data_IF_512280848271
#
_entry.id   IF_512280848271
#
_cell.length_a   1.000
_cell.length_b   1.000
_cell.length_c   1.000
_cell.angle_alpha   90.00
_cell.angle_beta   90.00
_cell.angle_gamma   90.00
#
_symmetry.space_group_name_H-M   'P 1'
#
loop_
_entity.id
_entity.type
_entity.pdbx_description
1 polymer ?
#
# COMPACT_ATOMS: atom_id res chain seq x y z
N UNK A 1 15.68 13.85 -18.81
CA UNK A 1 14.42 14.44 -19.13
C UNK A 1 13.18 14.57 -19.61
N UNK A 2 12.36 13.38 -18.53
CA UNK A 2 11.14 12.91 -18.34
C UNK A 2 10.20 13.08 -17.23
N UNK A 3 10.67 13.45 -16.55
CA UNK A 3 9.68 14.16 -15.11
C UNK A 3 9.58 16.50 -15.06
N UNK A 4 10.58 16.84 -15.98
CA UNK A 4 10.19 18.35 -16.07
C UNK A 4 8.94 18.81 -16.87
N UNK A 5 7.73 17.53 -17.32
CA UNK A 5 6.78 17.35 -18.15
C UNK A 5 5.56 17.43 -16.43
N UNK A 6 5.30 18.61 -16.29
CA UNK A 6 4.25 18.53 -14.74
C UNK A 6 3.31 17.61 -15.35
N UNK A 7 2.17 16.94 -14.38
CA UNK A 7 1.15 15.83 -14.39
C UNK A 7 -0.05 16.77 -15.22
N UNK A 8 -0.59 16.42 -16.22
CA UNK A 8 -1.40 17.58 -16.88
C UNK A 8 -2.81 18.12 -16.03
N UNK A 9 -3.02 17.59 -15.02
CA UNK A 9 -3.72 17.99 -14.33
C UNK A 9 -3.33 18.07 -12.88
N UNK A 10 -3.64 19.06 -12.03
CA UNK A 10 -2.81 19.63 -10.38
C UNK A 10 -4.47 19.40 -10.03
N UNK A 11 -4.93 17.93 -9.76
CA UNK A 11 -6.03 18.35 -8.91
C UNK A 11 -5.96 19.23 -7.52
N UNK A 12 -7.51 19.67 -7.21
CA UNK A 12 -7.80 20.21 -6.33
C UNK A 12 -7.98 20.11 -5.32
N UNK A 13 -7.37 20.82 -3.84
CA UNK A 13 -7.73 20.19 -2.52
C UNK A 13 -8.31 19.44 -2.26
N UNK A 14 -9.93 19.73 -2.61
CA UNK A 14 -10.95 18.78 -2.57
C UNK A 14 -11.05 17.65 -3.44
N UNK A 15 -10.55 17.63 -4.22
CA UNK A 15 -10.59 16.39 -5.15
C UNK A 15 -9.43 15.21 -4.60
N UNK A 16 -8.45 16.12 -3.65
CA UNK A 16 -7.45 15.15 -2.80
C UNK A 16 -7.84 14.99 -2.13
N UNK A 17 -8.74 15.40 -0.76
CA UNK A 17 -9.31 15.18 0.12
C UNK A 17 -10.25 14.40 0.13
N UNK A 18 -11.20 14.28 -1.17
CA UNK A 18 -12.02 13.18 -0.97
C UNK A 18 -11.92 11.66 -1.50
N UNK A 19 -10.52 11.90 -2.58
CA UNK A 19 -10.09 10.54 -2.80
C UNK A 19 -9.13 10.10 -1.93
N UNK A 20 -8.92 10.66 -0.80
CA UNK A 20 -7.85 10.26 0.11
C UNK A 20 -8.73 9.88 0.88
N UNK A 21 -10.13 10.13 1.62
CA UNK A 21 -11.04 9.69 2.38
C UNK A 21 -11.18 8.50 2.07
N UNK A 22 -11.90 8.30 0.55
CA UNK A 22 -12.12 7.38 -0.52
C UNK A 22 -10.87 5.88 -0.43
N UNK A 23 -9.70 6.36 -0.92
CA UNK A 23 -8.62 5.35 -0.89
C UNK A 23 -8.23 4.81 0.69
N UNK A 24 -8.30 5.72 1.29
CA UNK A 24 -8.11 5.12 2.90
C UNK A 24 -9.33 4.72 3.89
N UNK A 25 -10.43 4.75 3.49
CA UNK A 25 -11.90 3.42 3.49
C UNK A 25 -11.40 1.94 2.89
N UNK A 26 -11.14 2.75 1.68
CA UNK A 26 -11.29 1.14 1.17
C UNK A 26 -9.66 0.53 1.28
N UNK A 27 -8.80 1.03 1.43
CA UNK A 27 -7.58 0.19 1.85
C UNK A 27 -7.33 0.04 3.40
N UNK A 28 -8.10 0.40 4.68
CA UNK A 28 -8.74 0.03 6.16
C UNK A 28 -9.29 -0.66 5.76
N UNK A 29 -9.88 -1.14 4.88
CA UNK A 29 -11.24 -2.04 5.00
C UNK A 29 -10.42 -3.53 4.18
N UNK A 30 -9.66 -2.97 3.50
CA UNK A 30 -8.85 -4.45 3.03
C UNK A 30 -7.98 -4.79 4.09
N UNK A 31 -7.15 -4.27 5.11
CA UNK A 31 -6.80 -4.44 5.71
C UNK A 31 -7.87 -5.33 7.09
N UNK A 32 -8.65 -5.02 7.47
CA UNK A 32 -10.14 -5.49 8.20
C UNK A 32 -10.20 -6.79 7.35
N UNK A 33 -10.35 -7.06 6.17
CA UNK A 33 -10.20 -8.40 5.81
C UNK A 33 -8.90 -9.42 5.80
N UNK A 34 -8.10 -9.03 5.81
CA UNK A 34 -6.42 -9.44 5.80
C UNK A 34 -6.41 -9.93 7.56
N UNK A 35 -6.63 -8.84 8.28
CA UNK A 35 -6.52 -9.60 9.68
C UNK A 35 -7.59 -10.21 10.34
N UNK A 36 -8.72 -10.23 9.82
CA UNK A 36 -9.80 -11.63 10.07
C UNK A 36 -9.50 -12.55 9.76
N UNK A 37 -8.65 -12.39 8.68
CA UNK A 37 -8.19 -13.60 8.18
C UNK A 37 -6.95 -14.54 8.16
N UNK A 38 -6.39 -13.52 9.48
CA UNK A 38 -5.07 -13.90 10.19
C UNK A 38 -4.01 -13.57 8.97
N UNK A 39 -4.40 -13.02 7.93
CA UNK A 39 -3.33 -12.92 6.39
C UNK A 39 -2.67 -12.05 6.99
N UNK A 40 -1.40 -11.98 5.84
CA UNK A 40 -0.70 -10.69 5.51
C UNK A 40 -0.58 -10.22 3.98
N UNK A 41 0.04 -9.22 3.97
CA UNK A 41 0.58 -9.04 2.02
C UNK A 41 1.74 -8.88 2.36
N UNK A 42 2.26 -7.63 1.13
CA UNK A 42 3.88 -7.44 1.32
C UNK A 42 4.14 -6.00 1.55
N UNK A 43 5.15 -5.24 1.27
CA UNK A 43 5.45 -4.30 1.45
C UNK A 43 5.78 -3.61 2.81
N UNK A 44 6.08 -2.52 3.34
CA UNK A 44 5.41 -2.04 4.42
C UNK A 44 4.04 -2.60 5.32
N UNK A 45 2.69 -2.79 4.13
CA UNK A 45 2.00 -2.95 5.32
C UNK A 45 1.78 -4.11 5.46
N UNK A 46 2.52 -5.60 4.64
CA UNK A 46 3.23 -6.81 5.17
C UNK A 46 3.63 -6.64 6.41
N UNK A 47 5.06 -6.25 6.18
CA UNK A 47 5.55 -5.80 6.95
C UNK A 47 5.17 -5.60 8.63
N UNK A 48 4.69 -4.25 8.87
CA UNK A 48 3.69 -4.09 9.64
C UNK A 48 2.34 -5.30 10.39
N UNK A 49 1.75 -5.79 9.34
CA UNK A 49 0.30 -7.22 9.85
C UNK A 49 1.84 -7.91 10.96
N UNK A 50 2.61 -8.20 10.12
CA UNK A 50 3.94 -9.36 10.51
C UNK A 50 4.11 -8.71 12.21
N UNK A 51 4.86 -7.53 12.05
CA UNK A 51 5.04 -7.35 13.93
C UNK A 51 4.11 -6.71 14.54
N UNK A 52 2.81 -6.54 14.06
CA UNK A 52 1.52 -6.69 15.00
C UNK A 52 1.30 -7.77 15.22
N UNK A 53 1.13 -8.38 14.61
CA UNK A 53 0.75 -10.23 15.29
C UNK A 53 1.73 -10.66 16.12
N UNK A 54 2.84 -10.28 16.02
CA UNK A 54 3.86 -10.74 16.65
C UNK A 54 4.13 -9.90 17.72
N UNK A 55 3.58 -8.84 18.00
CA UNK A 55 4.62 -7.82 19.13
C UNK A 55 2.82 -7.41 19.72
N UNK A 56 1.73 -8.43 19.65
CA UNK A 56 0.21 -7.96 20.08
C UNK A 56 0.48 -6.02 19.42
N UNK A 57 1.19 -6.33 19.43
CA UNK A 57 0.77 -4.02 18.89
C UNK A 57 -0.11 -3.58 17.98
N UNK A 58 -1.14 -2.14 17.91
CA UNK A 58 -2.10 -1.77 17.25
C UNK A 58 -1.04 -1.70 15.75
N UNK A 59 -1.88 -2.35 14.52
CA UNK A 59 -1.14 -2.42 13.06
C UNK A 59 -1.06 -0.89 12.73
N UNK A 60 -1.93 0.18 12.59
CA UNK A 60 -1.63 1.25 12.48
C UNK A 60 -0.56 1.90 13.05
N UNK A 61 -0.72 2.03 14.68
CA UNK A 61 0.71 2.91 15.21
C UNK A 61 2.08 1.60 14.46
N UNK A 62 2.29 0.05 14.25
CA UNK A 62 3.41 -0.14 13.84
C UNK A 62 3.99 0.38 12.16
N UNK A 63 2.53 0.63 11.34
CA UNK A 63 2.23 0.87 10.08
C UNK A 63 3.18 2.51 9.79
N UNK A 64 2.95 3.16 11.00
CA UNK A 64 3.15 4.78 10.83
C UNK A 64 4.53 4.80 11.49
N UNK A 65 5.09 4.05 12.09
CA UNK A 65 6.32 4.14 12.89
C UNK A 65 7.30 3.86 11.63
N UNK A 66 7.12 2.55 10.99
CA UNK A 66 7.56 1.55 9.87
C UNK A 66 7.75 2.97 8.62
N UNK A 67 6.95 3.77 8.46
CA UNK A 67 6.56 4.45 7.31
C UNK A 67 8.19 6.03 7.77
N UNK A 68 7.82 6.14 8.83
CA UNK A 68 8.94 7.48 9.26
C UNK A 68 9.97 7.73 8.38
N UNK A 69 11.24 6.34 8.26
CA UNK A 69 12.32 6.60 7.55
C UNK A 69 11.87 6.86 5.84
N UNK A 70 10.63 6.92 5.55
CA UNK A 70 10.64 6.65 4.15
C UNK A 70 10.26 8.55 3.91
N UNK A 71 9.75 9.01 5.04
CA UNK A 71 9.62 10.37 4.74
C UNK A 71 10.51 11.66 4.68
N UNK A 72 11.57 10.94 5.78
CA UNK A 72 12.60 11.86 5.67
C UNK A 72 13.36 11.33 3.82
N UNK A 73 13.16 10.10 3.18
CA UNK A 73 13.55 9.97 1.85
C UNK A 73 13.04 11.06 1.34
N UNK A 74 11.68 10.75 1.15
CA UNK A 74 10.93 11.38 0.09
C UNK A 74 10.76 12.82 0.25
N UNK A 75 11.02 13.56 1.49
CA UNK A 75 11.86 15.58 1.84
C UNK A 75 13.00 15.13 1.02
N UNK A 76 13.70 14.75 0.77
CA UNK A 76 14.84 14.83 0.16
C UNK A 76 15.24 14.65 -1.05
N UNK A 77 14.16 13.79 -1.90
CA UNK A 77 14.44 13.26 -3.11
C UNK A 77 12.87 13.00 -3.84
N UNK A 78 11.99 13.67 -3.44
CA UNK A 78 10.97 13.31 -4.35
C UNK A 78 10.22 15.03 -4.12
N UNK A 79 10.52 15.83 -3.56
CA UNK A 79 10.10 16.76 -2.86
C UNK A 79 9.03 16.92 -1.49
N UNK A 80 8.72 17.91 -1.25
CA UNK A 80 7.91 18.88 -0.02
C UNK A 80 6.40 18.61 -0.20
N UNK A 81 5.90 18.32 -1.31
CA UNK A 81 4.48 18.24 -1.83
C UNK A 81 3.61 17.24 -1.55
N UNK A 82 5.11 16.17 -2.04
CA UNK A 82 4.56 14.59 -2.53
C UNK A 82 4.85 13.65 -0.92
N UNK A 83 5.58 14.62 -0.18
CA UNK A 83 6.21 14.02 0.76
C UNK A 83 5.12 13.86 2.00
N UNK A 84 4.03 15.62 2.03
CA UNK A 84 3.17 16.00 2.63
C UNK A 84 1.69 15.41 2.30
N UNK A 85 1.88 15.44 1.44
CA UNK A 85 0.92 14.16 0.61
C UNK A 85 0.69 12.83 1.42
N UNK A 86 1.61 12.25 0.93
CA UNK A 86 2.14 10.84 1.51
C UNK A 86 2.23 10.47 2.82
N UNK A 87 2.53 11.43 3.95
CA UNK A 87 2.54 12.12 5.29
C UNK A 87 0.84 11.72 5.65
N UNK A 88 -0.14 12.32 5.64
CA UNK A 88 -1.19 12.50 5.66
C UNK A 88 -2.12 11.64 5.24
N UNK A 89 -1.62 10.58 4.61
CA UNK A 89 -2.05 9.78 3.69
C UNK A 89 -2.00 8.48 4.42
N UNK A 90 -0.49 8.52 5.01
CA UNK A 90 -0.38 7.25 6.13
C UNK A 90 -1.07 7.35 7.60
N UNK A 91 -1.16 9.32 8.00
CA UNK A 91 -1.94 9.12 9.36
C UNK A 91 -3.14 8.62 9.70
N UNK A 92 -3.94 9.30 8.11
CA UNK A 92 -5.53 9.13 7.94
C UNK A 92 -5.49 7.01 7.66
N UNK A 93 -4.63 6.71 7.01
CA UNK A 93 -4.11 4.87 6.89
C UNK A 93 -4.25 4.62 8.29
N UNK A 94 -3.34 4.85 8.72
CA UNK A 94 -3.50 4.20 10.54
C UNK A 94 -4.36 4.67 11.39
N UNK A 95 -4.46 5.77 11.32
CA UNK A 95 -6.07 6.28 12.27
C UNK A 95 -7.41 5.43 12.01
N UNK A 96 -7.26 5.56 10.46
CA UNK A 96 -8.40 4.39 10.01
C UNK A 96 -8.61 3.40 10.09
N UNK A 97 -7.47 2.54 9.63
CA UNK A 97 -7.30 1.19 10.40
C UNK A 97 -7.94 0.80 11.80
N UNK A 98 -6.72 1.36 12.60
CA UNK A 98 -7.31 0.85 14.07
C UNK A 98 -8.81 1.41 14.21
N UNK A 99 -9.06 2.46 13.99
CA UNK A 99 -11.00 2.59 14.10
C UNK A 99 -11.53 1.61 13.82
N UNK A 100 -11.41 0.86 12.33
CA UNK A 100 -12.13 0.03 11.73
C UNK A 100 -11.92 -1.37 12.84
N UNK A 101 -10.79 -1.56 12.95
CA UNK A 101 -10.22 -3.25 13.84
C UNK A 101 -11.29 -3.11 15.24
N UNK A 102 -11.45 -1.67 15.59
CA UNK A 102 -11.82 -1.88 17.08
C UNK A 102 -13.44 -1.69 16.53
N UNK A 103 -14.08 -0.92 15.26
CA UNK A 103 -15.45 -0.98 15.83
C UNK A 103 -16.51 -1.92 14.38
N UNK A 104 -15.51 -2.69 13.61
CA UNK A 104 -16.08 -3.99 12.41
C UNK A 104 -15.47 -5.16 12.32
N UNK A 105 -16.61 -5.96 12.93
CA UNK A 105 -16.57 -7.65 13.42
C UNK A 105 -16.76 -8.15 12.44
N UNK A 106 -16.04 -8.88 12.02
CA UNK A 106 -16.27 -9.99 10.88
C UNK A 106 -16.15 -11.22 10.86
N UNK A 107 -17.09 -12.36 10.09
CA UNK A 107 -17.23 -13.63 10.06
C UNK A 107 -16.96 -13.64 9.09
N UNK A 108 -15.55 -14.64 8.65
CA UNK A 108 -14.95 -15.04 7.30
C UNK A 108 -14.88 -16.87 7.39
N UNK A 109 -15.90 -17.65 6.80
CA UNK A 109 -16.01 -18.94 6.86
C UNK A 109 -14.65 -19.46 6.06
N UNK A 110 -13.95 -18.96 5.32
CA UNK A 110 -13.01 -19.29 4.27
C UNK A 110 -11.72 -18.25 4.20
N UNK A 111 -10.42 -18.04 4.43
CA UNK A 111 -9.44 -17.32 4.55
C UNK A 111 -9.27 -16.74 2.71
N UNK A 112 -9.73 -17.59 1.74
CA UNK A 112 -9.79 -16.88 0.35
C UNK A 112 -10.50 -15.66 0.63
N UNK A 113 -11.66 -15.47 1.16
CA UNK A 113 -12.18 -13.89 1.29
C UNK A 113 -11.40 -13.15 1.82
N UNK A 114 -10.65 -12.87 2.51
CA UNK A 114 -9.46 -12.27 3.02
C UNK A 114 -8.58 -11.84 2.06
N UNK A 115 -7.67 -12.98 1.72
CA UNK A 115 -7.12 -12.54 0.44
C UNK A 115 -7.58 -11.94 -0.79
N UNK A 116 -8.75 -12.51 -1.03
CA UNK A 116 -9.52 -11.65 -2.57
C UNK A 116 -9.82 -10.74 -2.18
N UNK A 117 -10.64 -10.28 -1.51
CA UNK A 117 -11.43 -8.92 -1.27
C UNK A 117 -10.95 -8.15 -0.54
N UNK A 118 -9.71 -8.50 0.45
CA UNK A 118 -8.70 -7.51 1.05
C UNK A 118 -7.88 -7.23 0.06
N UNK A 119 -7.26 -7.56 -0.96
CA UNK A 119 -6.43 -7.17 -1.96
C UNK A 119 -7.27 -6.43 -3.21
N UNK A 120 -8.66 -6.89 -3.37
CA UNK A 120 -9.26 -5.95 -4.06
C UNK A 120 -9.49 -4.38 -3.20
N UNK A 121 -9.90 -4.31 -2.50
CA UNK A 121 -9.84 -2.76 -1.81
C UNK A 121 -8.94 -2.29 -1.49
N UNK A 122 -7.79 -2.66 -1.22
CA UNK A 122 -6.74 -2.50 -1.08
C UNK A 122 -5.82 -2.24 -2.36
N UNK A 123 -6.41 -2.42 -3.13
CA UNK A 123 -5.63 -2.31 -4.55
C UNK A 123 -6.28 -1.02 -4.68
N UNK A 124 -7.54 -1.32 -5.21
CA UNK A 124 -8.53 -0.13 -5.70
C UNK A 124 -8.19 1.48 -4.98
N UNK A 125 -8.13 1.28 -3.26
CA UNK A 125 -7.81 2.15 -3.12
C UNK A 125 -6.31 3.02 -3.05
N UNK A 126 -5.34 1.80 -3.26
CA UNK A 126 -4.12 2.34 -3.56
C UNK A 126 -4.13 3.01 -4.93
N UNK A 127 -4.68 2.69 -5.96
CA UNK A 127 -4.57 3.28 -7.00
C UNK A 127 -5.21 4.98 -7.21
N UNK A 128 -6.19 5.04 -6.21
CA UNK A 128 -6.70 6.05 -5.54
C UNK A 128 -5.71 7.06 -5.27
N UNK A 129 -4.47 6.54 -4.47
CA UNK A 129 -3.83 7.52 -3.90
C UNK A 129 -2.46 7.84 -4.77
N UNK A 130 -1.84 6.44 -5.44
CA UNK A 130 -1.02 7.43 -6.54
C UNK A 130 -1.73 7.81 -7.48
N UNK A 131 -2.90 8.06 -8.20
CA UNK A 131 -3.38 9.07 -9.11
C UNK A 131 -3.18 10.35 -8.52
N UNK A 132 -3.81 10.22 -7.18
CA UNK A 132 -3.20 12.05 -6.86
C UNK A 132 -1.95 12.58 -6.03
N UNK A 133 -1.00 11.42 -6.21
CA UNK A 133 0.44 11.81 -6.07
C UNK A 133 0.70 11.34 -4.70
N UNK A 134 0.03 10.31 -4.29
CA UNK A 134 0.14 10.04 -2.75
C UNK A 134 0.90 8.79 -2.43
N UNK A 135 1.79 8.35 -1.79
CA UNK A 135 1.82 7.11 -1.52
C UNK A 135 1.58 6.15 -0.40
N UNK A 136 1.08 5.34 0.70
CA UNK A 136 0.88 4.58 1.98
C UNK A 136 1.85 3.78 2.27
N UNK A 137 3.54 3.52 1.11
CA UNK A 137 4.76 3.31 1.82
C UNK A 137 5.63 3.42 0.72
N UNK A 138 6.80 3.41 1.20
CA UNK A 138 8.61 3.81 0.73
C UNK A 138 8.76 2.97 -0.06
N UNK A 139 8.51 1.88 -0.09
CA UNK A 139 9.38 1.15 -0.64
C UNK A 139 9.06 1.51 -2.65
N UNK A 140 8.02 1.43 -2.71
CA UNK A 140 7.38 2.42 -4.42
C UNK A 140 8.37 3.32 -4.74
N UNK A 141 8.39 4.42 -3.21
CA UNK A 141 9.42 5.49 -3.67
C UNK A 141 10.47 5.02 -3.78
N UNK A 142 11.09 4.39 -2.98
CA UNK A 142 12.51 3.88 -3.34
C UNK A 142 12.64 3.17 -4.53
N UNK A 143 11.48 2.10 -5.03
CA UNK A 143 11.79 1.55 -5.85
C UNK A 143 11.93 2.73 -7.29
N UNK A 144 11.03 3.30 -7.27
CA UNK A 144 10.73 4.93 -8.08
C UNK A 144 12.15 5.34 -8.31
N UNK A 145 12.69 6.03 -6.93
CA UNK A 145 14.33 6.23 -7.39
C UNK A 145 15.24 5.61 -7.88
N UNK A 146 15.52 4.64 -7.34
CA UNK A 146 16.59 3.65 -7.67
C UNK A 146 16.49 3.24 -9.29
N UNK A 147 15.05 3.10 -9.78
CA UNK A 147 15.01 3.36 -11.65
C UNK A 147 15.33 4.79 -12.03
N UNK A 148 14.85 5.73 -11.34
CA UNK A 148 15.34 7.15 -12.09
C UNK A 148 17.09 6.95 -11.66
N UNK A 149 17.63 6.71 -10.66
CA UNK A 149 19.59 6.87 -10.39
C UNK A 149 19.71 6.03 -10.77
N UNK A 150 19.33 4.74 -10.85
CA UNK A 150 20.61 3.75 -11.52
C UNK A 150 20.03 2.73 -12.25
N UNK A 151 18.88 3.02 -13.24
CA UNK A 151 18.27 2.61 -14.14
C UNK A 151 17.58 0.86 -13.66
N UNK A 152 17.64 0.57 -12.70
CA UNK A 152 16.84 -0.44 -11.74
C UNK A 152 15.70 -0.64 -12.01
N UNK A 153 14.79 -1.76 -11.78
CA UNK A 153 13.15 -1.75 -12.63
C UNK A 153 12.80 -1.73 -11.66
N UNK A 154 11.92 -0.52 -11.19
CA UNK A 154 11.37 -0.63 -9.85
C UNK A 154 10.37 -1.61 -9.77
N UNK A 155 9.84 -2.29 -10.49
CA UNK A 155 8.88 -3.85 -10.31
C UNK A 155 9.87 -4.78 -9.38
N UNK A 156 10.92 -5.01 -9.89
CA UNK A 156 11.97 -5.80 -9.48
C UNK A 156 13.05 -5.52 -8.10
N UNK A 157 13.03 -4.19 -7.38
CA UNK A 157 13.26 -3.78 -6.32
C UNK A 157 11.73 -4.15 -5.33
N UNK A 158 10.35 -3.91 -5.79
CA UNK A 158 9.37 -4.35 -5.16
C UNK A 158 9.20 -5.94 -4.74
N UNK A 159 10.02 -6.44 -5.50
CA UNK A 159 9.68 -7.94 -6.09
C UNK A 159 10.58 -7.94 -4.71
N UNK A 160 11.67 -8.13 -5.15
CA UNK A 160 13.17 -8.08 -4.21
C UNK A 160 12.46 -8.36 -2.44
N UNK A 161 11.92 -7.18 -2.36
CA UNK A 161 11.25 -6.63 -0.68
C UNK A 161 10.45 -8.00 -0.23
N UNK A 162 9.64 -7.54 -1.44
CA UNK A 162 8.25 -8.79 -0.79
C UNK A 162 8.65 -10.19 -0.60
N UNK A 163 9.73 -10.73 -1.55
CA UNK A 163 9.87 -12.07 -1.63
C UNK A 163 10.89 -11.95 -0.11
N UNK A 164 11.65 -11.20 0.57
CA UNK A 164 12.31 -10.74 1.43
C UNK A 164 11.17 -10.64 3.04
N UNK A 165 9.95 -10.29 2.85
CA UNK A 165 8.89 -10.27 3.60
C UNK A 165 8.30 -11.77 3.49
N UNK A 166 8.55 -12.17 2.76
CA UNK A 166 6.95 -13.70 2.37
C UNK A 166 8.31 -15.12 3.09
N UNK A 167 9.89 -14.91 3.02
CA UNK A 167 11.18 -15.37 3.29
C UNK A 167 10.50 -15.50 5.23
N UNK A 168 10.87 -14.25 5.29
CA UNK A 168 10.36 -14.40 6.71
C UNK A 168 9.36 -15.05 7.58
N UNK A 169 8.15 -14.09 6.56
CA UNK A 169 7.21 -15.11 7.12
C UNK A 169 6.68 -16.62 7.18
N UNK A 170 7.12 -17.22 6.43
CA UNK A 170 7.46 -18.49 5.82
C UNK A 170 7.78 -19.38 7.37
N UNK A 171 9.23 -18.74 8.04
CA UNK A 171 9.27 -19.20 9.44
C UNK A 171 8.92 -18.92 10.68
N UNK A 172 7.96 -17.88 10.57
CA UNK A 172 7.22 -17.51 11.37
C UNK A 172 5.07 -18.13 11.42
N UNK A 173 4.50 -18.16 10.49
CA UNK A 173 3.58 -18.91 10.15
C UNK A 173 3.11 -19.96 9.88
N UNK A 174 1.95 -20.60 9.75
CA UNK A 174 1.34 -21.76 9.52
C UNK A 174 1.69 -21.39 7.43
N UNK A 175 2.54 -22.85 6.84
CA UNK A 175 2.34 -22.71 5.14
C UNK A 175 0.99 -22.07 4.82
N UNK A 176 0.00 -22.81 5.13
CA UNK A 176 -1.53 -22.14 4.86
C UNK A 176 -1.72 -20.82 4.74
N UNK A 177 -1.18 -19.83 5.99
CA UNK A 177 -1.46 -18.81 5.83
C UNK A 177 -0.44 -17.72 5.05
N UNK A 178 0.83 -18.22 4.74
CA UNK A 178 1.35 -17.87 3.87
C UNK A 178 0.91 -18.18 2.62
N UNK A 179 0.57 -19.16 1.72
CA UNK A 179 -0.06 -19.71 0.74
C UNK A 179 -0.85 -18.79 0.66
N UNK A 180 -1.68 -18.12 1.36
CA UNK A 180 -3.27 -17.45 0.87
C UNK A 180 -2.84 -16.16 1.18
N UNK A 181 -1.92 -15.64 1.64
CA UNK A 181 -0.71 -14.24 2.01
C UNK A 181 -0.37 -13.95 0.63
N UNK A 182 0.18 -14.85 -0.09
CA UNK A 182 0.89 -14.92 -1.03
C UNK A 182 0.11 -14.56 -2.44
N UNK A 183 -0.91 -15.30 -2.38
CA UNK A 183 -1.85 -15.30 -3.32
C UNK A 183 -2.75 -13.81 -3.43
N UNK A 184 -3.15 -13.56 -2.18
CA UNK A 184 -3.67 -12.41 -1.88
C UNK A 184 -2.84 -11.46 -2.27
N UNK A 185 -1.54 -10.85 -1.99
CA UNK A 185 -0.39 -10.40 -2.39
C UNK A 185 -0.37 -10.26 -3.89
N UNK A 186 0.06 -11.60 -5.07
CA UNK A 186 0.14 -11.52 -6.08
C UNK A 186 -1.19 -10.70 -6.85
N UNK A 187 -2.46 -10.89 -6.16
CA UNK A 187 -3.64 -10.77 -7.13
C UNK A 187 -4.00 -9.11 -6.48
N UNK A 188 -3.70 -8.89 -5.59
CA UNK A 188 -3.12 -7.36 -5.25
C UNK A 188 -1.92 -6.18 -6.37
N UNK A 189 -0.81 -7.10 -6.78
CA UNK A 189 -0.16 -6.27 -7.42
C UNK A 189 -0.44 -6.44 -8.93
N UNK A 190 -1.32 -7.67 -9.09
CA UNK A 190 -1.98 -7.85 -10.58
C UNK A 190 -2.63 -6.70 -10.97
N UNK A 191 -3.89 -6.86 -10.01
CA UNK A 191 -4.84 -5.81 -9.95
C UNK A 191 -4.28 -4.36 -10.25
N UNK A 192 -3.63 -4.17 -9.26
CA UNK A 192 -2.65 -2.72 -9.71
C UNK A 192 -1.71 -2.52 -11.05
N UNK A 193 -0.63 -3.50 -11.54
CA UNK A 193 -0.28 -3.77 -12.37
C UNK A 193 -1.23 -3.41 -13.85
N UNK A 194 -2.17 -4.14 -13.90
CA UNK A 194 -3.50 -3.50 -14.94
C UNK A 194 -4.29 -2.60 -15.37
N UNK A 195 -5.10 -1.85 -13.81
CA UNK A 195 -5.31 -0.58 -14.21
C UNK A 195 -4.32 0.71 -13.78
N UNK A 196 -2.98 0.47 -13.83
CA UNK A 196 -1.92 1.51 -13.32
C UNK A 196 -1.78 2.10 -14.34
N UNK A 197 -1.90 1.79 -15.61
CA UNK A 197 -1.81 2.11 -17.19
C UNK A 197 -1.86 3.68 -17.88
N UNK A 198 -0.76 4.73 -17.64
CA UNK A 198 -0.96 5.96 -18.40
C UNK A 198 -1.02 6.09 -19.53
N UNK A 199 -1.28 5.26 -20.50
CA UNK A 199 -1.65 5.17 -21.70
C UNK A 199 -3.36 5.12 -22.18
N UNK A 200 -4.27 4.60 -21.28
CA UNK A 200 -5.85 4.31 -21.74
C UNK A 200 -6.68 5.77 -21.47
N UNK A 201 -5.90 6.75 -20.74
CA UNK A 201 -7.23 7.89 -20.63
C UNK A 201 -6.69 8.85 -21.79
N UNK A 202 -6.34 8.69 -22.80
CA UNK A 202 -6.03 10.21 -23.73
C UNK A 202 -6.68 9.83 -24.81
N UNK A 203 -7.75 10.64 -24.21
CA UNK A 203 -9.09 11.22 -25.39
C UNK A 203 -8.27 11.69 -26.70
N UNK A 204 -8.58 10.85 -27.39
CA UNK A 204 -7.80 11.70 -29.12
C UNK A 204 -8.83 12.43 -29.47
N UNK A 205 -8.68 13.51 -28.95
CA UNK A 205 -9.68 14.59 -29.24
C UNK A 205 -9.22 15.10 -30.95
#
# INVERSE_FOLDING_TARGET
MLLLSAPPDRHSLVEDAVAYVIATTLVALGIVFLQTAGLFTGQIAGTALILSYLGGWPFGLVFFLLNLPFYVFAALRMGWMFTIKSFIAVILMSTVSEFFADTITLDLPHPAYGAIIGSVLAGMGLLSFFRHGASLGGIGMLALYLQDRFDFRAGLTQLIFDAGVFIVAFFLFEPKVVIWSLLGAAFLNILIALNHRRDRYIAKG
#
